data_IF_912858893352
#
_entry.id   IF_912858893352
#
_cell.length_a   1.000
_cell.length_b   1.000
_cell.length_c   1.000
_cell.angle_alpha   90.00
_cell.angle_beta   90.00
_cell.angle_gamma   90.00
#
_symmetry.space_group_name_H-M   'P 1'
#
loop_
_entity.id
_entity.type
_entity.pdbx_description
1 polymer ?
#
# COMPACT_ATOMS: atom_id res chain seq x y z
N UNK A 1 -43.59 4.95 -6.02
CA UNK A 1 -42.58 5.51 -5.23
C UNK A 1 -42.12 6.68 -5.39
N UNK A 2 -42.63 8.20 -5.48
CA UNK A 2 -42.66 8.86 -5.80
C UNK A 2 -42.02 9.99 -4.75
N UNK A 3 -40.76 10.65 -4.74
CA UNK A 3 -40.59 11.69 -4.07
C UNK A 3 -39.85 12.10 -2.68
N UNK A 4 -38.69 10.92 -3.06
CA UNK A 4 -37.00 11.06 -2.61
C UNK A 4 -36.40 11.18 -3.65
N UNK A 5 -35.87 12.05 -3.81
CA UNK A 5 -34.56 12.30 -4.67
C UNK A 5 -33.52 12.22 -4.33
N UNK A 6 -32.41 11.34 -4.54
CA UNK A 6 -31.57 11.12 -4.07
C UNK A 6 -30.27 12.96 -4.60
N UNK A 7 -30.23 13.53 -3.57
CA UNK A 7 -29.65 15.05 -3.78
C UNK A 7 -28.28 14.82 -4.84
N UNK A 8 -27.58 13.88 -4.33
CA UNK A 8 -26.05 13.04 -5.47
C UNK A 8 -26.63 12.63 -6.70
N UNK A 9 -28.03 11.73 -6.42
CA UNK A 9 -27.81 11.35 -8.11
C UNK A 9 -28.45 12.67 -9.02
N UNK A 10 -29.57 13.53 -8.29
CA UNK A 10 -29.79 15.26 -8.92
C UNK A 10 -28.44 16.03 -9.42
N UNK A 11 -27.84 15.90 -8.24
CA UNK A 11 -26.36 16.70 -8.50
C UNK A 11 -25.50 16.08 -10.02
N UNK A 12 -25.66 14.84 -10.61
CA UNK A 12 -25.14 14.55 -11.67
C UNK A 12 -25.72 14.06 -12.98
N UNK A 13 -27.10 14.37 -12.57
CA UNK A 13 -28.17 13.94 -13.59
C UNK A 13 -28.23 15.17 -14.44
N UNK A 14 -27.61 14.47 -16.07
CA UNK A 14 -27.80 15.25 -16.99
C UNK A 14 -29.27 16.28 -16.97
N UNK A 15 -29.21 17.35 -17.41
CA UNK A 15 -30.70 18.10 -17.93
C UNK A 15 -30.72 17.87 -19.35
N UNK A 16 -30.25 17.48 -19.97
CA UNK A 16 -30.43 17.58 -21.83
C UNK A 16 -31.11 16.06 -21.50
N UNK A 17 -30.44 14.54 -21.10
CA UNK A 17 -31.17 13.42 -21.03
C UNK A 17 -31.48 13.04 -19.55
N UNK A 18 -31.78 13.48 -18.80
CA UNK A 18 -32.03 13.15 -17.38
C UNK A 18 -31.32 11.42 -16.93
N UNK A 19 -30.17 11.04 -17.78
CA UNK A 19 -29.31 10.17 -17.16
C UNK A 19 -28.21 10.90 -16.32
N UNK A 20 -28.08 9.49 -15.93
CA UNK A 20 -26.70 9.66 -15.08
C UNK A 20 -25.76 9.09 -15.86
N UNK A 21 -24.44 9.83 -16.61
CA UNK A 21 -23.79 9.52 -17.51
C UNK A 21 -22.43 8.58 -16.93
N UNK A 22 -22.46 9.37 -15.46
CA UNK A 22 -20.73 8.90 -14.12
C UNK A 22 -21.21 7.10 -14.32
N UNK A 23 -20.37 6.44 -14.50
CA UNK A 23 -20.57 4.90 -13.97
C UNK A 23 -20.72 5.09 -12.38
N UNK A 24 -19.53 5.67 -12.08
CA UNK A 24 -19.37 5.61 -10.57
C UNK A 24 -20.50 5.99 -10.31
N UNK A 25 -20.89 7.23 -10.25
CA UNK A 25 -22.36 7.72 -9.53
C UNK A 25 -23.50 6.91 -9.37
N UNK A 26 -24.07 5.87 -11.03
CA UNK A 26 -24.92 5.50 -11.59
C UNK A 26 -24.46 3.88 -10.51
N UNK A 27 -23.35 3.59 -10.19
CA UNK A 27 -23.02 2.24 -9.14
C UNK A 27 -23.72 2.89 -7.43
N UNK A 28 -23.02 3.42 -7.16
CA UNK A 28 -23.52 4.23 -5.76
C UNK A 28 -24.66 4.67 -5.75
N UNK A 29 -25.63 5.30 -6.37
CA UNK A 29 -26.90 5.35 -6.40
C UNK A 29 -27.65 4.17 -7.04
N UNK A 30 -27.14 2.97 -7.65
CA UNK A 30 -27.73 1.81 -7.30
C UNK A 30 -27.77 1.14 -6.37
N UNK A 31 -26.63 0.75 -5.63
CA UNK A 31 -26.32 -0.05 -4.14
C UNK A 31 -27.09 0.94 -3.50
N UNK A 32 -27.29 2.30 -2.88
CA UNK A 32 -28.16 3.23 -2.03
C UNK A 32 -29.92 3.03 -2.09
N UNK A 33 -30.29 2.96 -3.15
CA UNK A 33 -31.71 2.47 -3.73
C UNK A 33 -32.05 0.72 -3.61
N UNK A 34 -30.98 0.42 -3.38
CA UNK A 34 -30.94 -2.00 -3.58
C UNK A 34 -30.92 -1.61 -1.23
N UNK A 35 -29.87 -0.65 -0.78
CA UNK A 35 -29.97 -0.31 0.71
C UNK A 35 -31.20 -0.05 0.73
N UNK A 36 -31.94 1.09 0.49
CA UNK A 36 -32.90 1.38 0.76
C UNK A 36 -33.92 0.38 0.59
N UNK A 37 -34.62 0.22 -0.57
CA UNK A 37 -35.17 -1.15 -0.30
C UNK A 37 -35.26 -2.53 0.51
N UNK A 38 -33.73 -2.74 0.15
CA UNK A 38 -33.85 -3.85 1.50
C UNK A 38 -34.44 -3.39 3.16
N UNK A 39 -33.96 -2.45 3.34
CA UNK A 39 -34.24 -1.90 4.75
C UNK A 39 -35.99 -1.64 4.84
N UNK A 40 -36.73 -1.42 3.53
CA UNK A 40 -38.24 -1.40 3.14
C UNK A 40 -38.85 -2.75 3.85
N UNK A 41 -38.02 -3.86 3.21
CA UNK A 41 -38.52 -5.35 2.91
C UNK A 41 -38.32 -6.06 4.10
N UNK A 42 -36.86 -5.69 5.00
CA UNK A 42 -36.55 -6.78 6.09
C UNK A 42 -37.13 -6.47 7.47
N UNK A 43 -37.60 -4.54 7.47
CA UNK A 43 -38.68 -4.42 8.65
C UNK A 43 -40.02 -4.29 8.13
N UNK A 44 -40.53 -5.58 9.23
CA UNK A 44 -42.26 -5.57 9.21
C UNK A 44 -42.71 -4.37 10.00
N UNK A 45 -41.99 -3.17 9.75
CA UNK A 45 -42.35 -1.91 10.12
C UNK A 45 -43.40 -1.28 9.66
N UNK A 46 -44.41 -1.49 10.20
CA UNK A 46 -45.87 -0.78 9.96
C UNK A 46 -45.78 0.84 9.74
N UNK A 47 -44.39 1.17 9.48
CA UNK A 47 -44.50 2.88 9.37
C UNK A 47 -43.87 2.58 7.63
N UNK A 48 -44.96 2.54 6.63
CA UNK A 48 -44.51 2.82 5.92
C UNK A 48 -44.38 4.47 4.97
N UNK A 49 -44.10 5.27 6.08
CA UNK A 49 -43.51 6.68 6.01
C UNK A 49 -42.50 6.88 7.21
N UNK A 50 -41.64 6.77 7.42
CA UNK A 50 -40.36 8.26 7.17
C UNK A 50 -39.22 7.84 6.95
N UNK A 51 -38.35 6.85 5.61
CA UNK A 51 -37.07 7.02 5.48
C UNK A 51 -36.54 8.71 5.17
N UNK A 52 -36.21 9.45 6.24
CA UNK A 52 -36.33 10.72 6.22
C UNK A 52 -35.46 11.19 5.08
N UNK A 53 -35.09 12.18 4.00
CA UNK A 53 -34.41 12.94 3.16
C UNK A 53 -32.58 12.89 4.09
N UNK A 54 -32.51 13.50 5.61
CA UNK A 54 -31.71 12.92 6.28
C UNK A 54 -30.78 11.44 6.15
N UNK A 55 -31.87 10.89 6.25
CA UNK A 55 -31.68 8.93 6.64
C UNK A 55 -31.19 9.22 5.32
N UNK A 56 -31.68 9.15 4.22
CA UNK A 56 -31.28 8.84 2.86
C UNK A 56 -29.73 9.62 2.16
N UNK A 57 -30.02 10.68 2.76
CA UNK A 57 -28.75 11.95 2.33
C UNK A 57 -27.36 10.96 3.46
N UNK A 58 -27.52 10.35 4.66
CA UNK A 58 -26.49 9.58 5.33
C UNK A 58 -26.12 8.40 4.70
N UNK A 59 -26.88 7.29 3.84
CA UNK A 59 -26.78 6.11 3.34
C UNK A 59 -25.78 6.89 2.10
N UNK A 60 -26.31 7.80 1.34
CA UNK A 60 -25.41 8.27 0.49
C UNK A 60 -23.81 8.52 0.81
N UNK A 61 -24.10 9.26 2.12
CA UNK A 61 -22.68 9.71 2.79
C UNK A 61 -21.66 8.11 3.07
N UNK A 62 -22.43 7.19 3.74
CA UNK A 62 -21.71 6.07 4.26
C UNK A 62 -21.36 5.96 3.06
N UNK A 63 -21.85 5.32 1.28
CA UNK A 63 -21.40 4.17 0.45
C UNK A 63 -20.24 5.44 -0.50
N UNK A 64 -20.15 6.90 -0.47
CA UNK A 64 -18.95 6.73 -0.88
C UNK A 64 -17.34 6.78 -0.17
N UNK A 65 -16.63 6.48 -0.71
CA UNK A 65 -15.56 6.49 -0.30
C UNK A 65 -14.86 7.55 0.58
N UNK A 66 -14.09 7.27 1.55
CA UNK A 66 -13.55 8.81 1.58
C UNK A 66 -11.70 8.52 1.52
N UNK A 67 -10.78 9.53 0.09
CA UNK A 67 -9.53 8.93 0.22
C UNK A 67 -9.00 10.18 0.35
N UNK A 68 -8.18 10.33 1.21
CA UNK A 68 -7.28 11.66 1.97
C UNK A 68 -8.00 12.70 2.69
N UNK A 69 -9.03 12.16 3.30
CA UNK A 69 -9.96 13.27 4.04
C UNK A 69 -10.91 13.92 2.74
N UNK A 70 -10.89 13.78 1.54
CA UNK A 70 -11.75 14.28 0.76
C UNK A 70 -12.84 12.88 -0.17
N UNK A 71 -14.26 13.45 -0.19
CA UNK A 71 -15.14 12.36 -0.25
C UNK A 71 -15.77 13.18 -1.66
N UNK A 72 -15.69 12.12 -2.87
CA UNK A 72 -15.94 12.49 -4.00
C UNK A 72 -17.58 12.95 -4.23
N UNK A 73 -17.35 14.80 -4.99
CA UNK A 73 -18.57 15.00 -5.18
C UNK A 73 -19.13 16.29 -3.64
N UNK A 74 -18.04 15.27 -2.52
CA UNK A 74 -18.99 16.04 -1.47
C UNK A 74 -17.57 16.84 -0.46
N UNK A 75 -16.25 16.71 -1.08
CA UNK A 75 -15.25 17.59 -0.69
C UNK A 75 -14.71 16.91 1.28
N UNK A 76 -14.54 18.06 1.76
CA UNK A 76 -13.95 17.08 3.07
C UNK A 76 -15.20 17.53 4.32
N UNK A 77 -16.35 17.07 3.71
CA UNK A 77 -17.60 17.25 4.21
C UNK A 77 -17.18 15.94 5.36
N UNK A 78 -17.43 15.76 6.78
CA UNK A 78 -17.16 14.74 8.07
C UNK A 78 -18.10 14.22 7.63
N UNK A 79 -18.38 12.59 8.24
CA UNK A 79 -18.93 11.49 8.32
C UNK A 79 -20.15 12.15 9.46
N UNK A 80 -21.42 11.67 9.29
CA UNK A 80 -22.97 12.11 10.19
C UNK A 80 -22.35 11.32 11.30
N UNK A 81 -22.44 12.43 12.38
CA UNK A 81 -21.88 11.47 13.69
C UNK A 81 -20.38 11.64 14.12
N UNK A 82 -19.41 12.67 13.18
CA UNK A 82 -18.33 12.83 13.80
C UNK A 82 -18.32 14.23 13.78
N UNK A 83 -17.84 14.16 14.85
CA UNK A 83 -17.93 15.59 15.76
C UNK A 83 -16.89 16.29 14.78
N UNK A 84 -16.99 17.80 14.16
CA UNK A 84 -16.33 18.55 13.48
C UNK A 84 -14.79 17.71 14.50
N UNK A 85 -13.88 18.11 13.79
CA UNK A 85 -12.17 18.31 14.60
C UNK A 85 -12.63 20.17 14.38
N UNK A 86 -13.21 19.85 15.96
CA UNK A 86 -12.91 21.55 16.55
C UNK A 86 -11.09 21.89 15.76
N UNK A 87 -10.98 23.06 16.27
CA UNK A 87 -9.54 23.39 15.73
C UNK A 87 -8.82 23.17 17.02
N UNK A 88 -8.66 22.26 17.24
CA UNK A 88 -8.42 21.90 18.71
C UNK A 88 -6.67 21.87 18.05
N UNK A 89 -6.47 23.33 18.54
CA UNK A 89 -4.76 23.75 18.26
C UNK A 89 -4.09 22.09 19.10
N UNK A 90 -3.35 21.82 17.61
CA UNK A 90 -2.94 20.62 17.72
C UNK A 90 -1.56 20.30 18.84
N UNK A 91 -2.13 19.81 19.75
CA UNK A 91 -1.10 19.44 21.03
C UNK A 91 0.46 19.12 20.12
N UNK A 92 1.02 20.74 20.67
CA UNK A 92 2.57 20.43 20.08
C UNK A 92 3.54 19.78 20.26
N UNK A 93 2.82 19.04 21.94
CA UNK A 93 3.39 17.75 22.92
C UNK A 93 3.75 16.58 22.49
N UNK A 94 2.54 16.20 21.52
CA UNK A 94 2.86 14.95 20.93
C UNK A 94 3.48 15.01 19.31
N UNK A 95 3.80 16.25 18.98
CA UNK A 95 4.93 15.99 17.82
C UNK A 95 6.14 15.99 17.64
N UNK A 96 6.21 16.72 18.57
CA UNK A 96 8.07 17.05 19.35
C UNK A 96 8.81 15.62 19.96
N UNK A 97 7.20 15.14 20.78
CA UNK A 97 7.99 13.00 21.34
C UNK A 97 8.29 12.47 19.51
N UNK A 98 7.46 13.03 18.71
CA UNK A 98 7.54 11.94 17.38
C UNK A 98 8.67 12.42 16.88
N UNK A 99 9.36 13.94 16.80
CA UNK A 99 10.37 14.10 16.18
C UNK A 99 11.51 13.50 16.42
N UNK A 100 11.42 13.65 18.01
CA UNK A 100 12.70 12.83 18.65
C UNK A 100 12.89 11.75 18.74
N UNK A 101 12.24 11.13 18.48
CA UNK A 101 11.83 9.27 18.46
C UNK A 101 12.37 9.39 16.54
N UNK A 102 11.70 10.62 15.90
CA UNK A 102 12.10 9.97 14.11
C UNK A 102 14.28 10.62 14.35
N UNK A 103 14.58 11.92 14.94
CA UNK A 103 15.74 11.97 15.00
C UNK A 103 16.93 11.04 15.79
N UNK A 104 15.99 10.40 16.27
CA UNK A 104 17.30 9.30 17.33
C UNK A 104 17.27 7.69 16.36
N UNK A 105 15.94 7.66 15.12
CA UNK A 105 16.10 6.81 14.53
C UNK A 105 17.00 7.32 13.35
N UNK A 106 16.93 8.41 13.10
CA UNK A 106 17.66 8.51 12.24
C UNK A 106 19.74 8.48 12.18
N UNK A 107 19.93 9.23 13.44
CA UNK A 107 21.22 8.57 14.05
C UNK A 107 21.37 7.20 14.36
N UNK A 108 20.50 6.52 14.41
CA UNK A 108 21.11 4.81 14.52
C UNK A 108 21.08 4.75 13.22
N UNK A 109 20.03 4.78 11.85
CA UNK A 109 20.46 4.13 10.65
C UNK A 109 21.39 5.09 10.53
N UNK A 110 22.13 6.41 10.38
CA UNK A 110 23.39 6.43 9.89
C UNK A 110 24.68 6.10 10.29
N UNK A 111 24.61 5.97 11.52
CA UNK A 111 25.57 5.02 12.71
C UNK A 111 25.63 3.10 11.73
N UNK A 112 24.50 2.93 11.54
CA UNK A 112 24.35 1.66 11.09
C UNK A 112 25.11 1.57 9.25
N UNK A 113 24.92 2.45 8.37
CA UNK A 113 25.31 2.83 7.69
C UNK A 113 26.68 3.37 7.18
N UNK A 114 27.64 3.92 8.16
CA UNK A 114 28.45 3.95 8.38
C UNK A 114 29.49 2.91 8.27
N UNK A 115 28.91 2.23 9.68
CA UNK A 115 29.70 0.34 10.32
C UNK A 115 29.36 -0.50 8.72
N UNK A 116 28.74 -0.41 7.77
CA UNK A 116 28.12 -0.86 6.59
C UNK A 116 29.15 -0.39 5.38
N UNK A 117 29.43 0.70 5.42
CA UNK A 117 30.09 1.38 4.78
C UNK A 117 31.79 1.10 4.91
N UNK A 118 32.29 0.85 5.78
CA UNK A 118 33.79 0.67 6.05
C UNK A 118 33.96 -0.58 6.09
N UNK A 119 32.81 -1.80 6.75
CA UNK A 119 33.13 -3.09 6.72
C UNK A 119 33.01 -3.72 4.50
N UNK A 120 32.47 -3.03 4.02
CA UNK A 120 32.21 -2.90 2.43
C UNK A 120 33.66 -2.80 2.13
N UNK A 121 34.14 -1.10 2.84
CA UNK A 121 35.60 -1.12 2.15
C UNK A 121 36.56 -2.05 2.53
N UNK A 122 36.37 -2.32 3.90
CA UNK A 122 37.70 -3.33 4.13
C UNK A 122 37.47 -4.79 3.02
N UNK A 123 36.43 -5.41 2.88
CA UNK A 123 36.26 -6.19 1.96
C UNK A 123 36.54 -6.32 0.15
N UNK A 124 36.81 -4.73 0.21
CA UNK A 124 37.14 -4.37 -1.16
C UNK A 124 38.76 -4.37 -1.18
N UNK A 125 39.19 -4.29 -0.47
CA UNK A 125 40.60 -4.03 -0.42
C UNK A 125 41.26 -5.40 -0.15
N UNK A 126 40.58 -6.00 0.49
CA UNK A 126 41.00 -7.74 0.77
C UNK A 126 40.64 -8.76 -0.47
N UNK A 127 40.45 -8.23 -1.54
CA UNK A 127 39.55 -8.62 -2.71
C UNK A 127 40.72 -9.05 -3.85
N UNK A 128 41.38 -7.90 -3.73
CA UNK A 128 42.69 -7.64 -5.01
C UNK A 128 43.88 -8.71 -4.48
N UNK A 129 44.02 -9.08 -2.97
CA UNK A 129 45.30 -9.94 -2.12
C UNK A 129 44.34 -11.26 -2.85
N UNK A 130 43.38 -11.77 -2.54
CA UNK A 130 42.99 -12.89 -2.55
C UNK A 130 42.97 -13.20 -4.04
N UNK A 131 42.39 -11.96 -5.20
CA UNK A 131 42.70 -12.65 -6.61
C UNK A 131 43.97 -13.07 -7.06
N UNK A 132 45.07 -12.35 -6.54
CA UNK A 132 46.45 -12.39 -6.35
C UNK A 132 46.75 -13.72 -6.27
N UNK A 133 46.43 -14.46 -5.03
CA UNK A 133 46.93 -15.71 -4.72
C UNK A 133 46.02 -17.18 -5.36
N UNK A 134 44.85 -16.50 -6.04
CA UNK A 134 43.81 -17.27 -6.22
C UNK A 134 44.75 -17.66 -8.24
N UNK A 135 45.09 -16.50 -8.69
CA UNK A 135 45.94 -16.42 -9.97
C UNK A 135 47.11 -17.03 -10.13
N UNK A 136 47.99 -17.15 -8.65
CA UNK A 136 48.84 -18.01 -8.53
C UNK A 136 48.81 -19.38 -8.47
N UNK A 137 47.77 -19.79 -7.49
CA UNK A 137 47.46 -21.18 -7.44
C UNK A 137 46.64 -22.03 -8.76
N UNK A 138 46.11 -21.05 -9.60
CA UNK A 138 45.88 -21.58 -10.62
C UNK A 138 46.95 -21.39 -12.13
N UNK A 139 48.09 -20.52 -11.85
CA UNK A 139 49.01 -20.75 -12.46
C UNK A 139 50.18 -21.88 -12.34
N UNK A 140 50.36 -22.34 -10.46
CA UNK A 140 50.59 -23.55 -10.75
C UNK A 140 50.55 -24.86 -10.57
N UNK A 141 49.08 -24.94 -10.54
CA UNK A 141 48.25 -26.03 -11.04
C UNK A 141 48.57 -26.11 -12.16
N UNK A 142 48.48 -25.21 -12.92
CA UNK A 142 48.60 -25.37 -14.68
C UNK A 142 50.08 -25.90 -15.27
N UNK A 143 51.02 -25.72 -14.77
CA UNK A 143 52.02 -25.87 -14.49
C UNK A 143 52.59 -27.88 -14.14
N UNK A 144 51.91 -27.93 -12.87
CA UNK A 144 51.84 -29.60 -12.49
C UNK A 144 50.82 -30.21 -13.72
N UNK A 145 50.30 -29.62 -14.38
CA UNK A 145 49.12 -30.43 -15.00
C UNK A 145 50.25 -30.49 -16.69
N UNK A 146 50.54 -29.61 -16.63
CA UNK A 146 51.50 -29.37 -17.80
C UNK A 146 52.61 -30.57 -18.14
N UNK A 147 53.42 -31.00 -16.62
CA UNK A 147 54.63 -31.95 -16.38
C UNK A 147 54.34 -33.07 -16.12
N UNK A 148 53.00 -33.07 -15.64
CA UNK A 148 52.68 -34.49 -15.62
C UNK A 148 51.15 -34.74 -15.96
N UNK A 149 51.32 -34.61 -17.13
CA UNK A 149 49.63 -35.17 -18.18
C UNK A 149 49.23 -36.17 -17.33
N UNK A 150 49.88 -37.17 -17.29
CA UNK A 150 49.75 -38.72 -16.49
C UNK A 150 48.70 -38.80 -15.15
N UNK A 151 49.27 -37.66 -14.53
CA UNK A 151 48.21 -37.30 -12.92
C UNK A 151 46.24 -37.47 -13.53
N UNK A 152 46.44 -36.92 -14.95
CA UNK A 152 44.69 -36.30 -14.80
C UNK A 152 44.16 -37.77 -15.56
N UNK A 153 44.82 -38.98 -15.63
CA UNK A 153 43.94 -39.95 -16.35
C UNK A 153 43.65 -41.03 -15.06
N UNK A 154 42.42 -41.22 -15.19
CA UNK A 154 41.27 -42.05 -14.34
C UNK A 154 41.99 -43.33 -14.51
N UNK A 155 42.48 -44.27 -13.72
CA UNK A 155 43.16 -45.51 -14.05
C UNK A 155 41.61 -46.06 -14.75
N UNK A 156 41.20 -45.95 -15.94
CA UNK A 156 39.89 -47.33 -16.06
C UNK A 156 40.42 -48.58 -16.33
N UNK A 157 41.16 -49.07 -15.83
CA UNK A 157 41.94 -50.12 -15.67
C UNK A 157 41.89 -51.23 -14.38
N UNK A 158 40.90 -51.11 -13.53
CA UNK A 158 40.51 -52.28 -12.67
C UNK A 158 39.15 -52.45 -12.42
N UNK A 159 39.39 -53.22 -13.60
CA UNK A 159 38.13 -54.69 -13.54
C UNK A 159 39.22 -55.91 -14.81
N UNK A 160 39.64 -56.86 -13.59
CA UNK A 160 40.20 -57.72 -14.21
C UNK A 160 39.61 -59.12 -13.18
N UNK A 161 38.72 -60.06 -13.79
CA UNK A 161 38.08 -61.23 -13.41
C UNK A 161 38.26 -61.72 -12.97
#
# INVERSE_FOLDING_TARGET
MEGKSLIFADAHRSRKTGDILDKKVKRIVETVKEKINDQLTQGGSTETNLLTQAHINNLVLKEIPVIKGHRFGFGTLPDPGQVPPSASFMSNLDQEGQLRIANEKIAIADEKIAMATEKIVTLENDKPEKDKVIQYLQNLASKVVSEFPDLLQEDEDATQE
#
